data_IF_965136889835
#
_entry.id   IF_965136889835
#
_cell.length_a   1.000
_cell.length_b   1.000
_cell.length_c   1.000
_cell.angle_alpha   90.00
_cell.angle_beta   90.00
_cell.angle_gamma   90.00
#
_symmetry.space_group_name_H-M   'P 1'
#
loop_
_entity.id
_entity.type
_entity.pdbx_description
1 polymer ?
#
# COMPACT_ATOMS: atom_id res chain seq x y z
N UNK A 1 -1.52 -18.21 -24.40
CA UNK A 1 -0.94 -17.54 -23.08
C UNK A 1 0.09 -16.33 -23.19
N UNK A 2 -0.06 -15.51 -22.36
CA UNK A 2 0.95 -14.13 -21.88
C UNK A 2 2.43 -14.86 -21.43
N UNK A 3 3.31 -14.60 -22.05
CA UNK A 3 4.78 -14.73 -21.16
C UNK A 3 5.24 -13.55 -20.90
N UNK A 4 4.76 -12.45 -20.88
CA UNK A 4 5.33 -11.13 -19.83
C UNK A 4 4.26 -10.00 -19.65
N UNK A 5 4.50 -9.38 -18.44
CA UNK A 5 3.21 -8.24 -18.13
C UNK A 5 4.27 -7.17 -17.73
N UNK A 6 4.11 -6.63 -17.46
CA UNK A 6 5.05 -4.84 -17.01
C UNK A 6 2.87 -4.54 -15.95
N UNK A 7 3.70 -4.14 -14.64
CA UNK A 7 1.97 -3.40 -14.03
C UNK A 7 2.94 -2.13 -12.94
N UNK A 8 2.02 -1.37 -12.85
CA UNK A 8 2.00 -0.33 -12.05
C UNK A 8 1.64 -1.10 -10.17
N UNK A 9 2.25 -0.24 -9.37
CA UNK A 9 2.18 -1.36 -7.85
C UNK A 9 1.60 0.63 -7.12
N UNK A 10 0.08 1.48 -6.71
CA UNK A 10 0.46 2.45 -6.63
C UNK A 10 0.85 2.63 -4.70
N UNK A 11 0.89 3.71 -4.34
CA UNK A 11 0.82 3.65 -2.77
C UNK A 11 -0.38 3.93 -3.11
N UNK A 12 -0.68 4.34 -1.28
CA UNK A 12 -1.93 4.37 -0.48
C UNK A 12 -1.96 5.53 0.68
N UNK A 13 -2.69 6.13 1.04
CA UNK A 13 -2.91 6.48 2.27
C UNK A 13 -4.47 6.82 2.77
N UNK A 14 -4.49 6.66 4.11
CA UNK A 14 -5.34 6.83 4.99
C UNK A 14 -6.49 7.88 5.02
N UNK A 15 -7.46 8.59 4.51
CA UNK A 15 -8.21 9.46 4.66
C UNK A 15 -8.89 9.43 5.62
N UNK A 16 -9.25 8.67 6.33
CA UNK A 16 -9.59 8.19 7.48
C UNK A 16 -9.42 6.93 8.37
N UNK A 17 -8.37 6.61 9.03
CA UNK A 17 -8.01 5.60 9.86
C UNK A 17 -8.63 5.73 11.34
N UNK A 18 -9.94 4.52 11.65
CA UNK A 18 -10.68 4.81 12.71
C UNK A 18 -10.61 3.44 13.49
N UNK A 19 -9.60 3.69 14.27
CA UNK A 19 -8.98 2.26 15.33
C UNK A 19 -10.42 2.17 16.24
N UNK A 20 -10.95 0.73 16.32
CA UNK A 20 -11.83 0.64 17.43
C UNK A 20 -11.14 -0.47 18.56
N UNK A 21 -12.12 -0.68 19.24
CA UNK A 21 -11.18 -1.71 20.46
C UNK A 21 -10.48 -3.08 20.07
N UNK A 22 -9.61 -3.52 20.36
CA UNK A 22 -9.21 -4.97 20.52
C UNK A 22 -10.06 -6.09 20.16
N UNK A 23 -10.09 -6.91 20.02
CA UNK A 23 -11.02 -7.99 18.98
C UNK A 23 -10.04 -9.23 19.87
N UNK A 24 -11.03 -10.43 20.00
CA UNK A 24 -10.69 -11.74 20.68
C UNK A 24 -9.71 -12.04 19.61
N UNK A 25 -9.21 -12.10 18.59
CA UNK A 25 -8.06 -12.68 17.08
C UNK A 25 -6.95 -11.92 17.60
N UNK A 26 -6.85 -10.68 18.31
CA UNK A 26 -5.49 -9.99 18.96
C UNK A 26 -5.15 -9.00 17.54
N UNK A 27 -6.03 -8.50 16.96
CA UNK A 27 -6.61 -7.63 16.24
C UNK A 27 -7.51 -7.08 16.37
N UNK A 28 -7.36 -5.31 15.95
CA UNK A 28 -8.38 -4.15 16.04
C UNK A 28 -9.49 -4.13 15.38
N UNK A 29 -10.71 -3.47 15.52
CA UNK A 29 -11.38 -3.32 14.40
C UNK A 29 -11.51 -2.01 13.50
N UNK A 30 -11.76 -1.65 12.86
CA UNK A 30 -10.70 -0.74 11.98
C UNK A 30 -11.72 -0.35 11.02
N UNK A 31 -12.29 0.88 10.74
CA UNK A 31 -12.87 1.88 10.27
C UNK A 31 -11.91 2.89 9.21
N UNK A 32 -11.80 2.35 7.64
CA UNK A 32 -10.56 3.19 7.33
C UNK A 32 -11.44 3.84 5.75
N UNK A 33 -11.12 4.90 5.41
CA UNK A 33 -10.98 5.62 3.68
C UNK A 33 -9.83 5.23 2.89
N UNK A 34 -9.37 4.10 2.02
CA UNK A 34 -8.24 4.32 1.47
C UNK A 34 -8.15 4.85 0.29
N UNK A 35 -7.18 5.59 -0.04
CA UNK A 35 -7.09 6.65 -1.12
C UNK A 35 -5.77 5.99 -1.83
N UNK A 36 -5.90 5.55 -3.09
CA UNK A 36 -4.70 5.27 -3.88
C UNK A 36 -3.85 6.59 -4.23
N UNK A 37 -2.32 6.63 -4.59
CA UNK A 37 -2.10 7.74 -5.61
C UNK A 37 -1.06 7.16 -6.54
N UNK A 38 -0.93 8.33 -7.34
CA UNK A 38 0.26 8.39 -8.44
C UNK A 38 1.13 7.66 -8.26
N UNK A 39 2.22 7.82 -7.30
CA UNK A 39 3.06 7.00 -6.26
C UNK A 39 3.28 5.86 -6.60
N UNK A 40 3.89 4.92 -7.45
CA UNK A 40 3.97 3.68 -8.13
C UNK A 40 5.35 3.08 -7.71
N UNK A 41 5.27 2.05 -7.22
CA UNK A 41 6.58 1.15 -7.52
C UNK A 41 5.82 0.30 -9.14
N UNK A 42 6.99 -0.39 -9.90
CA UNK A 42 7.15 -1.29 -11.30
C UNK A 42 7.47 -2.79 -10.99
N UNK A 43 6.36 -3.21 -11.16
CA UNK A 43 6.49 -4.87 -11.68
C UNK A 43 6.66 -5.16 -13.02
N UNK A 44 8.07 -5.92 -13.24
CA UNK A 44 7.88 -6.70 -14.50
C UNK A 44 8.13 -8.20 -14.49
N UNK A 45 7.01 -8.63 -14.90
CA UNK A 45 6.98 -10.41 -14.68
C UNK A 45 7.12 -11.12 -16.04
N UNK A 46 8.17 -12.43 -16.09
CA UNK A 46 8.46 -12.97 -17.09
C UNK A 46 7.93 -14.75 -16.84
N UNK A 47 7.18 -15.15 -17.92
CA UNK A 47 6.95 -16.94 -17.60
C UNK A 47 7.89 -17.35 -18.73
N UNK A 48 8.41 -18.49 -18.19
CA UNK A 48 9.42 -19.16 -18.75
C UNK A 48 8.76 -20.87 -18.50
N UNK A 49 8.77 -21.70 -19.80
CA UNK A 49 7.76 -22.71 -19.76
C UNK A 49 9.35 -23.65 -19.81
N UNK A 50 9.71 -25.09 -18.99
CA UNK A 50 10.30 -25.70 -18.62
C UNK A 50 11.39 -26.13 -19.80
N UNK A 51 10.89 -26.19 -21.23
CA UNK A 51 11.46 -26.90 -22.51
C UNK A 51 11.72 -25.66 -23.49
N UNK A 52 12.18 -24.57 -22.70
CA UNK A 52 13.02 -23.23 -23.55
C UNK A 52 14.54 -23.82 -22.95
N UNK A 53 15.02 -24.16 -24.89
CA UNK A 53 16.36 -24.38 -24.79
C UNK A 53 17.50 -24.06 -23.89
N UNK A 54 17.93 -23.65 -22.84
CA UNK A 54 19.43 -23.44 -22.30
C UNK A 54 18.96 -22.97 -20.88
N UNK A 55 18.27 -22.62 -20.17
CA UNK A 55 17.94 -22.94 -18.70
C UNK A 55 17.37 -24.02 -18.17
N UNK A 56 18.44 -24.46 -17.33
CA UNK A 56 18.63 -26.04 -17.23
C UNK A 56 18.16 -25.72 -15.10
N UNK A 57 16.76 -25.94 -15.38
CA UNK A 57 16.37 -25.83 -14.25
C UNK A 57 15.36 -27.24 -14.22
N UNK A 58 16.29 -27.56 -13.21
CA UNK A 58 15.93 -29.34 -12.49
C UNK A 58 14.72 -29.20 -11.18
N UNK A 59 13.56 -28.22 -11.60
CA UNK A 59 13.14 -28.38 -10.33
C UNK A 59 11.23 -28.78 -11.08
N UNK A 60 10.58 -29.67 -10.36
CA UNK A 60 9.25 -30.19 -10.77
C UNK A 60 8.22 -28.97 -10.08
N UNK A 61 7.68 -28.44 -10.57
CA UNK A 61 6.30 -27.50 -10.51
C UNK A 61 6.85 -25.95 -10.78
N UNK A 62 6.30 -25.04 -10.06
CA UNK A 62 6.37 -23.43 -10.20
C UNK A 62 7.52 -22.69 -9.25
N UNK A 63 8.66 -22.57 -10.08
CA UNK A 63 9.88 -21.98 -9.93
C UNK A 63 9.52 -20.39 -9.58
N UNK A 64 9.89 -19.81 -8.73
CA UNK A 64 9.98 -17.90 -9.05
C UNK A 64 11.03 -17.50 -7.80
N UNK A 65 11.71 -16.51 -9.08
CA UNK A 65 12.70 -15.93 -8.90
C UNK A 65 12.58 -14.64 -8.77
N UNK A 66 13.40 -13.72 -8.25
CA UNK A 66 12.47 -12.62 -7.16
C UNK A 66 13.63 -11.71 -7.46
N UNK A 67 14.19 -10.42 -8.35
CA UNK A 67 14.62 -9.30 -8.19
C UNK A 67 13.71 -7.89 -7.77
N UNK A 68 14.80 -7.69 -6.59
CA UNK A 68 13.95 -6.30 -5.95
C UNK A 68 15.26 -5.09 -6.01
N UNK A 69 15.03 -3.91 -6.80
CA UNK A 69 15.89 -2.87 -6.79
C UNK A 69 15.05 -1.46 -6.07
N UNK A 70 15.96 -1.34 -5.02
CA UNK A 70 15.24 0.11 -4.50
C UNK A 70 15.62 1.23 -5.03
N UNK A 71 15.31 2.48 -5.25
CA UNK A 71 15.94 3.76 -5.27
C UNK A 71 16.64 4.10 -4.58
N UNK A 72 17.55 4.75 -4.93
CA UNK A 72 19.38 5.14 -3.88
C UNK A 72 18.92 6.17 -2.82
N UNK A 73 17.50 6.68 -2.54
CA UNK A 73 16.91 7.24 -1.39
C UNK A 73 15.80 6.95 -0.55
N UNK A 74 15.46 5.64 -0.93
CA UNK A 74 14.74 5.07 0.08
C UNK A 74 16.31 3.75 0.48
N UNK A 75 16.13 2.91 1.87
CA UNK A 75 16.63 1.91 2.06
C UNK A 75 16.42 0.38 1.65
N UNK A 76 17.21 -0.37 1.32
CA UNK A 76 17.91 -1.61 0.68
C UNK A 76 16.53 -2.50 1.29
N UNK A 77 15.95 -3.15 0.93
CA UNK A 77 15.32 -4.28 1.36
C UNK A 77 15.48 -5.49 1.27
N UNK A 78 16.49 -5.81 2.66
CA UNK A 78 17.19 -6.74 3.20
C UNK A 78 16.31 -7.88 3.32
N UNK A 79 15.52 -8.30 2.45
CA UNK A 79 14.53 -9.40 2.45
C UNK A 79 14.42 -10.98 2.03
N UNK A 80 14.83 -11.88 2.82
CA UNK A 80 14.68 -13.14 1.48
C UNK A 80 13.61 -13.10 0.43
N UNK A 81 13.83 -13.87 -0.50
CA UNK A 81 13.02 -13.35 -1.98
C UNK A 81 11.78 -14.19 -1.60
N UNK A 82 11.66 -15.51 -0.55
CA UNK A 82 10.79 -16.45 -0.29
C UNK A 82 9.59 -15.40 0.86
N UNK A 83 10.23 -14.53 1.80
CA UNK A 83 9.64 -13.88 2.92
C UNK A 83 9.03 -12.35 1.82
N UNK A 84 9.54 -12.19 0.69
CA UNK A 84 8.67 -11.37 0.04
C UNK A 84 7.49 -11.07 -0.12
N UNK A 85 6.68 -10.30 0.39
CA UNK A 85 4.99 -10.53 0.01
C UNK A 85 4.56 -10.72 -1.06
N UNK A 86 5.42 -10.36 -2.64
CA UNK A 86 5.43 -10.42 -3.99
C UNK A 86 5.68 -11.42 -4.62
N UNK A 87 6.96 -12.50 -3.90
CA UNK A 87 6.73 -13.61 -4.20
C UNK A 87 5.67 -14.89 -3.39
N UNK A 88 5.25 -14.71 -1.88
CA UNK A 88 4.50 -15.44 -1.74
C UNK A 88 2.83 -15.35 -1.97
N UNK A 89 2.61 -14.11 -3.02
CA UNK A 89 1.30 -13.69 -3.46
C UNK A 89 1.00 -15.04 -4.42
N UNK A 90 2.14 -15.25 -5.36
CA UNK A 90 2.38 -15.68 -6.34
C UNK A 90 2.31 -17.63 -6.03
N UNK A 91 2.88 -17.96 -4.95
CA UNK A 91 3.24 -18.97 -4.79
C UNK A 91 1.87 -19.59 -4.16
N UNK A 92 1.44 -18.51 -2.86
CA UNK A 92 -0.16 -18.72 -2.76
C UNK A 92 -1.17 -19.23 -3.55
N UNK A 93 -1.45 -17.95 -4.77
CA UNK A 93 -2.33 -17.66 -6.11
C UNK A 93 -2.18 -19.81 -6.34
N UNK A 94 -1.15 -19.97 -7.03
CA UNK A 94 -0.54 -21.25 -7.71
C UNK A 94 -1.04 -21.94 -6.65
N UNK A 95 -0.92 -22.28 -5.60
CA UNK A 95 -1.90 -23.52 -4.57
C UNK A 95 -2.98 -23.02 -4.72
N UNK A 96 -3.95 -21.78 -4.10
CA UNK A 96 -5.43 -22.00 -4.31
C UNK A 96 -5.63 -22.54 -6.17
N UNK A 97 -5.03 -22.33 -6.99
CA UNK A 97 -5.71 -22.60 -8.46
C UNK A 97 -5.25 -24.12 -8.76
N UNK A 98 -4.44 -24.76 -8.11
CA UNK A 98 -4.59 -26.25 -7.78
C UNK A 98 -3.00 -26.02 -9.16
N UNK A 99 -1.87 -25.25 -9.51
CA UNK A 99 -1.00 -25.60 -10.20
C UNK A 99 -0.42 -26.35 -10.21
N UNK A 100 0.06 -26.81 -11.62
CA UNK A 100 1.35 -28.43 -10.93
C UNK A 100 2.13 -28.26 -12.40
N UNK A 101 1.98 -27.40 -13.54
CA UNK A 101 3.11 -26.85 -14.48
C UNK A 101 4.00 -26.62 -14.04
N UNK A 102 5.00 -27.40 -14.90
CA UNK A 102 6.67 -26.96 -14.55
C UNK A 102 6.92 -25.84 -15.53
N UNK A 103 7.03 -24.53 -14.55
CA UNK A 103 7.43 -23.24 -15.14
C UNK A 103 8.09 -22.31 -14.28
N UNK A 104 8.55 -21.82 -14.72
CA UNK A 104 9.26 -20.40 -14.14
C UNK A 104 8.78 -18.80 -14.01
N UNK A 105 8.40 -18.29 -12.72
CA UNK A 105 8.27 -16.66 -13.23
C UNK A 105 9.43 -16.35 -12.44
N UNK A 106 10.16 -15.21 -13.27
CA UNK A 106 10.87 -13.84 -13.20
C UNK A 106 10.02 -12.97 -12.76
N UNK A 107 10.28 -12.23 -11.50
CA UNK A 107 9.58 -11.00 -11.35
C UNK A 107 10.80 -10.07 -10.88
N UNK A 108 10.65 -8.64 -11.62
CA UNK A 108 11.94 -7.06 -11.64
C UNK A 108 10.60 -6.71 -10.71
N UNK A 109 11.11 -5.92 -9.67
CA UNK A 109 10.67 -5.52 -8.76
C UNK A 109 11.05 -4.19 -8.49
N UNK A 110 10.84 -2.63 -9.21
CA UNK A 110 11.65 -1.68 -9.12
C UNK A 110 10.77 -0.65 -8.40
N UNK A 111 11.35 -0.55 -6.52
CA UNK A 111 10.59 0.40 -5.04
C UNK A 111 11.28 1.90 -5.21
N UNK A 112 10.04 2.68 -5.24
CA UNK A 112 10.29 4.03 -4.87
C UNK A 112 9.54 4.45 -3.61
N UNK A 113 8.66 3.33 -3.45
CA UNK A 113 7.89 3.21 -1.57
C UNK A 113 8.60 2.34 -1.02
N UNK A 114 8.96 3.39 0.08
CA UNK A 114 9.92 3.17 1.26
C UNK A 114 9.27 2.38 1.96
N UNK A 115 9.97 1.55 2.63
CA UNK A 115 9.23 0.49 3.41
C UNK A 115 8.43 1.00 5.13
N UNK A 116 8.11 0.03 5.37
CA UNK A 116 7.75 0.83 6.87
C UNK A 116 6.87 2.26 7.33
N UNK A 117 6.51 2.63 6.20
CA UNK A 117 5.88 4.06 5.45
C UNK A 117 4.54 4.89 5.74
N UNK A 118 3.93 3.99 5.83
CA UNK A 118 1.94 3.76 6.05
C UNK A 118 2.05 3.98 4.42
N UNK A 119 2.42 3.69 4.01
CA UNK A 119 1.58 3.66 2.18
C UNK A 119 1.78 2.68 1.82
N UNK A 120 1.28 1.30 1.88
CA UNK A 120 0.92 0.08 1.92
C UNK A 120 1.84 -0.61 0.62
N UNK A 121 3.22 0.00 0.48
CA UNK A 121 3.98 -0.38 -0.81
C UNK A 121 3.95 -1.81 -1.02
N UNK A 122 4.55 -2.57 0.23
CA UNK A 122 4.31 -4.50 -0.04
C UNK A 122 3.36 -4.61 -0.47
N UNK A 123 2.05 -4.12 0.57
CA UNK A 123 0.87 -4.83 0.01
C UNK A 123 0.33 -4.18 -1.07
N UNK A 124 0.59 -3.09 -1.89
CA UNK A 124 0.68 -3.07 -3.64
C UNK A 124 0.96 -3.90 -4.26
N UNK A 125 2.47 -4.43 -4.17
CA UNK A 125 3.43 -5.43 -4.88
C UNK A 125 2.71 -6.69 -4.77
N UNK A 126 2.20 -7.12 -3.93
CA UNK A 126 1.55 -8.28 -3.88
C UNK A 126 0.41 -8.48 -4.47
N UNK A 127 -0.85 -7.31 -4.70
CA UNK A 127 -1.75 -7.35 -5.35
C UNK A 127 -0.83 -7.26 -6.64
N UNK A 128 -0.03 -6.37 -6.93
CA UNK A 128 0.34 -6.55 -8.76
C UNK A 128 0.69 -8.00 -8.90
N UNK A 129 1.96 -8.45 -8.34
CA UNK A 129 2.18 -9.85 -8.25
C UNK A 129 0.49 -11.05 -8.57
N UNK A 130 0.00 -10.68 -7.69
CA UNK A 130 -1.44 -11.72 -8.10
C UNK A 130 -2.13 -11.19 -9.63
N UNK A 131 -2.10 -9.85 -9.79
CA UNK A 131 -2.92 -9.74 -10.66
C UNK A 131 -1.95 -9.97 -12.50
N UNK A 132 -0.61 -9.88 -12.01
CA UNK A 132 0.63 -10.35 -13.06
C UNK A 132 0.91 -11.78 -13.30
N UNK A 133 0.43 -12.80 -12.68
CA UNK A 133 0.52 -13.86 -12.75
C UNK A 133 -1.14 -14.56 -12.91
N UNK A 134 -2.48 -13.95 -12.38
CA UNK A 134 -3.06 -14.26 -13.05
C UNK A 134 -3.31 -13.59 -14.65
N UNK A 135 -2.45 -12.61 -15.38
CA UNK A 135 -2.54 -12.21 -16.73
C UNK A 135 -1.73 -13.44 -17.23
N UNK A 136 -0.57 -13.91 -16.87
CA UNK A 136 0.09 -14.76 -17.41
C UNK A 136 -0.25 -16.24 -17.80
N UNK A 137 -1.52 -16.17 -16.43
CA UNK A 137 -2.39 -17.75 -16.76
C UNK A 137 -3.28 -17.49 -17.35
N UNK A 138 -3.82 -16.95 -17.52
CA UNK A 138 -4.92 -16.65 -18.44
C UNK A 138 -6.32 -16.72 -17.59
N UNK A 139 -6.09 -16.16 -15.69
CA UNK A 139 -6.90 -15.82 -14.74
C UNK A 139 -8.14 -14.82 -14.79
N UNK A 140 -9.09 -14.81 -14.78
CA UNK A 140 -10.08 -13.37 -15.24
C UNK A 140 -9.41 -12.62 -13.44
N UNK A 141 -9.02 -11.19 -13.50
CA UNK A 141 -8.83 -10.18 -12.84
C UNK A 141 -9.88 -10.16 -11.84
N UNK A 142 -11.11 -10.49 -11.89
CA UNK A 142 -11.98 -10.82 -11.42
C UNK A 142 -12.56 -11.96 -10.66
N UNK A 143 -11.53 -13.02 -10.69
CA UNK A 143 -11.63 -14.48 -9.89
C UNK A 143 -11.68 -13.78 -8.51
N UNK A 144 -12.59 -14.77 -8.14
CA UNK A 144 -12.96 -15.16 -6.25
C UNK A 144 -11.56 -15.04 -5.30
N UNK A 145 -11.29 -16.19 -5.95
CA UNK A 145 -9.63 -16.84 -5.54
C UNK A 145 -8.65 -15.83 -5.40
N UNK A 146 -8.47 -14.67 -6.35
CA UNK A 146 -7.68 -13.71 -5.89
C UNK A 146 -8.01 -12.70 -4.91
N UNK A 147 -8.78 -12.51 -4.88
CA UNK A 147 -9.37 -11.77 -3.18
C UNK A 147 -9.17 -12.39 -2.30
N UNK A 148 -9.51 -13.63 -2.30
CA UNK A 148 -9.63 -14.66 -1.23
C UNK A 148 -7.91 -15.03 -0.95
N UNK A 149 -6.98 -15.17 -1.78
CA UNK A 149 -5.41 -15.24 -1.79
C UNK A 149 -5.02 -13.41 -0.74
N UNK A 150 -5.29 -12.31 -1.54
CA UNK A 150 -5.19 -11.30 -1.23
C UNK A 150 -5.53 -10.96 0.17
N UNK A 151 -6.56 -11.20 0.64
CA UNK A 151 -7.45 -11.15 1.74
C UNK A 151 -6.61 -11.94 3.19
N UNK A 152 -5.69 -13.29 2.34
CA UNK A 152 -5.00 -13.98 3.28
C UNK A 152 -3.71 -13.45 3.13
N UNK A 153 -2.89 -12.70 2.63
CA UNK A 153 -1.71 -12.15 2.54
C UNK A 153 -1.37 -10.92 3.46
N UNK A 154 -3.10 -9.92 3.39
CA UNK A 154 -2.89 -8.95 4.26
C UNK A 154 -3.77 -8.01 4.08
N UNK A 155 -4.43 -6.83 5.00
CA UNK A 155 -5.31 -6.54 4.66
C UNK A 155 -5.32 -5.09 3.62
N UNK A 156 -4.44 -4.28 3.45
CA UNK A 156 -4.37 -3.58 2.65
C UNK A 156 -4.18 -4.20 1.29
N UNK A 157 -4.26 -5.79 1.06
CA UNK A 157 -3.90 -6.54 -0.57
C UNK A 157 -4.74 -6.72 -1.00
N UNK A 158 -5.87 -6.67 -0.45
CA UNK A 158 -7.56 -6.65 -1.50
C UNK A 158 -8.12 -5.39 -1.78
N UNK A 159 -7.74 -4.58 -1.18
CA UNK A 159 -7.75 -2.83 -1.58
C UNK A 159 -6.99 -2.13 -2.66
N UNK A 160 -5.97 -3.11 -2.81
CA UNK A 160 -5.42 -2.49 -4.24
C UNK A 160 -5.49 -3.25 -5.38
N UNK A 161 -6.16 -4.70 -5.72
CA UNK A 161 -6.87 -5.17 -6.43
C UNK A 161 -8.04 -4.34 -7.45
N UNK A 162 -8.69 -3.48 -6.58
CA UNK A 162 -9.61 -2.56 -6.84
C UNK A 162 -9.03 -0.91 -6.81
N UNK A 163 -8.24 -0.66 -5.99
CA UNK A 163 -8.00 0.97 -5.81
C UNK A 163 -8.56 2.03 -5.92
N UNK A 164 -8.38 2.95 -6.50
CA UNK A 164 -9.41 4.51 -6.38
C UNK A 164 -9.73 4.89 -5.29
N UNK A 165 -10.68 4.93 -4.42
CA UNK A 165 -11.01 5.23 -3.04
C UNK A 165 -11.93 4.11 -2.82
N UNK A 166 -11.95 3.83 -1.22
CA UNK A 166 -13.06 3.10 -0.66
C UNK A 166 -12.90 3.31 0.87
N UNK A 167 -14.14 2.51 1.36
CA UNK A 167 -14.30 2.33 2.87
C UNK A 167 -14.24 1.18 2.82
N UNK A 168 -13.51 0.71 3.98
CA UNK A 168 -13.37 -0.50 4.66
C UNK A 168 -13.44 -0.85 5.61
N UNK A 169 -13.48 -1.86 6.41
CA UNK A 169 -14.58 -2.49 8.08
C UNK A 169 -13.68 -3.62 8.19
N UNK A 170 -13.12 -4.20 9.23
CA UNK A 170 -13.13 -5.38 9.63
C UNK A 170 -11.62 -4.77 10.33
N UNK A 171 -10.65 -5.63 10.03
CA UNK A 171 -8.93 -5.42 10.22
C UNK A 171 -8.64 -4.26 8.72
N UNK A 172 -9.68 -3.42 8.19
CA UNK A 172 -9.20 -2.95 6.82
C UNK A 172 -9.03 -3.54 5.52
N UNK A 173 -9.71 -5.25 5.71
CA UNK A 173 -9.85 -5.82 4.39
C UNK A 173 -11.42 -5.68 4.11
N UNK A 174 -12.46 -5.80 4.49
CA UNK A 174 -13.87 -5.69 4.19
C UNK A 174 -14.42 -4.91 3.84
N UNK A 175 -14.27 -4.81 2.25
CA UNK A 175 -14.43 -3.58 1.28
C UNK A 175 -16.31 -3.49 1.52
N UNK A 176 -16.64 -2.24 1.84
CA UNK A 176 -17.78 -1.80 2.46
C UNK A 176 -18.61 -1.01 0.69
N UNK A 177 -17.84 0.05 0.35
CA UNK A 177 -18.06 0.87 -1.09
C UNK A 177 -17.41 1.93 -1.16
N UNK A 178 -17.36 1.82 -2.68
CA UNK A 178 -16.37 2.91 -3.28
C UNK A 178 -16.86 4.38 -3.21
N UNK A 179 -15.81 5.36 -2.83
CA UNK A 179 -16.05 6.79 -3.20
C UNK A 179 -15.85 7.54 -4.44
N UNK A 180 -16.49 8.58 -4.98
CA UNK A 180 -15.94 8.69 -6.05
C UNK A 180 -14.33 9.38 -5.44
N UNK A 181 -12.86 9.22 -6.12
CA UNK A 181 -12.01 9.64 -6.00
C UNK A 181 -12.01 11.15 -5.78
N UNK A 182 -10.86 11.36 -4.68
CA UNK A 182 -10.72 13.19 -4.62
C UNK A 182 -9.57 13.21 -5.80
N UNK A 183 -9.44 14.40 -6.00
CA UNK A 183 -8.78 14.94 -6.99
C UNK A 183 -7.80 15.91 -6.42
N UNK A 184 -6.86 16.55 -6.62
CA UNK A 184 -5.23 17.03 -6.07
C UNK A 184 -3.93 16.83 -6.28
N UNK A 185 -3.42 17.81 -4.99
CA UNK A 185 -1.86 17.32 -4.81
C UNK A 185 -1.64 16.91 -3.73
N UNK A 186 -0.93 16.11 -3.07
CA UNK A 186 -0.30 16.11 -1.64
C UNK A 186 1.47 15.95 -1.91
N UNK A 187 1.93 16.40 -0.92
CA UNK A 187 3.08 15.85 -0.69
C UNK A 187 3.43 14.96 0.31
N UNK A 188 4.11 14.12 0.24
CA UNK A 188 4.67 12.61 0.55
C UNK A 188 5.82 13.24 1.87
N UNK A 189 6.36 13.22 3.12
CA UNK A 189 6.96 13.58 4.05
C UNK A 189 7.65 12.77 5.17
N UNK A 190 8.41 12.01 4.99
CA UNK A 190 8.61 10.95 5.97
C UNK A 190 10.22 11.24 6.59
N UNK A 191 10.19 11.07 8.18
CA UNK A 191 11.14 11.37 8.98
C UNK A 191 12.28 10.16 8.55
N UNK A 192 13.78 10.39 8.97
CA UNK A 192 14.30 9.20 8.74
C UNK A 192 13.79 7.88 9.77
N UNK A 193 13.77 8.32 10.81
CA UNK A 193 13.27 7.10 11.60
C UNK A 193 11.85 6.48 11.03
N UNK A 194 11.64 5.24 11.36
CA UNK A 194 10.27 4.45 11.30
C UNK A 194 9.25 4.54 12.39
N UNK A 195 8.00 3.94 12.25
CA UNK A 195 7.24 3.70 13.05
C UNK A 195 6.87 2.35 13.11
N UNK A 196 7.11 1.91 14.20
CA UNK A 196 6.84 0.22 14.30
C UNK A 196 5.49 0.08 14.81
N UNK A 197 4.56 -0.46 13.74
CA UNK A 197 3.18 -0.48 13.54
C UNK A 197 2.38 -1.44 15.04
N UNK A 198 3.15 -2.28 15.41
CA UNK A 198 2.99 -2.83 16.93
C UNK A 198 3.17 -1.74 17.98
N UNK A 199 4.12 -1.43 17.65
CA UNK A 199 4.46 -0.46 19.39
C UNK A 199 3.08 1.03 18.76
N UNK A 200 3.40 1.29 17.40
CA UNK A 200 2.57 2.28 17.58
C UNK A 200 0.20 1.92 18.18
N UNK A 201 0.26 0.48 17.95
CA UNK A 201 -1.01 0.41 18.47
C UNK A 201 -0.98 -0.39 20.11
N UNK A 202 0.30 -0.54 20.58
CA UNK A 202 0.24 -0.99 21.87
C UNK A 202 0.37 0.51 22.53
N UNK A 203 0.71 1.15 22.09
CA UNK A 203 0.95 2.76 22.64
C UNK A 203 -0.87 3.42 22.16
N UNK A 204 -1.61 3.09 21.73
CA UNK A 204 -2.97 3.59 21.48
C UNK A 204 -3.68 2.60 22.60
N UNK A 205 -3.38 1.40 22.61
CA UNK A 205 -4.34 0.82 23.90
C UNK A 205 -4.16 0.76 24.97
N UNK A 206 -3.17 1.62 25.46
CA UNK A 206 -2.36 2.47 27.00
C UNK A 206 -3.23 3.52 27.15
N UNK A 207 -3.91 4.41 26.12
CA UNK A 207 -4.14 5.92 25.95
C UNK A 207 -5.43 5.70 24.81
N UNK A 208 -6.57 4.99 24.63
CA UNK A 208 -7.49 4.85 23.41
C UNK A 208 -8.38 5.79 23.45
N UNK A 209 -8.32 6.36 22.04
CA UNK A 209 -9.44 7.42 21.16
C UNK A 209 -10.31 6.68 20.35
N UNK A 210 -11.17 6.31 21.13
CA UNK A 210 -12.04 5.33 20.00
C UNK A 210 -13.18 6.25 19.24
N UNK A 211 -13.60 5.56 18.12
CA UNK A 211 -14.66 6.52 17.34
C UNK A 211 -16.03 5.97 18.21
N UNK A 212 -16.52 6.71 17.81
CA UNK A 212 -18.51 6.39 18.04
C UNK A 212 -19.06 6.09 16.94
N UNK A 213 -20.37 5.50 17.61
CA UNK A 213 -20.79 5.01 16.74
C UNK A 213 -21.79 5.78 15.80
N UNK A 214 -21.51 6.88 16.11
CA UNK A 214 -22.46 7.98 15.13
C UNK A 214 -21.44 8.48 13.91
N UNK A 215 -20.39 8.79 13.99
CA UNK A 215 -19.26 8.67 13.66
C UNK A 215 -18.76 7.61 12.28
N UNK A 216 -18.57 6.45 13.13
CA UNK A 216 -18.68 5.24 12.12
C UNK A 216 -19.49 5.03 11.09
N UNK A 217 -21.41 5.89 11.29
CA UNK A 217 -22.32 5.78 10.74
C UNK A 217 -21.98 6.69 9.62
N UNK A 218 -21.97 7.38 9.99
CA UNK A 218 -21.28 8.70 9.19
C UNK A 218 -20.42 8.18 7.79
N UNK A 219 -19.33 7.76 8.22
CA UNK A 219 -18.46 7.12 7.37
C UNK A 219 -18.77 6.30 5.83
N UNK A 220 -19.72 5.64 6.55
CA UNK A 220 -20.18 4.32 5.62
C UNK A 220 -21.42 4.80 4.43
N UNK A 221 -21.87 6.22 5.29
CA UNK A 221 -23.21 7.16 3.81
C UNK A 221 -22.54 7.93 3.33
N UNK A 222 -20.83 8.22 3.14
CA UNK A 222 -19.84 9.00 2.09
C UNK A 222 -19.50 8.19 1.07
N UNK A 223 -19.77 9.02 -0.08
CA UNK A 223 -20.22 8.71 -1.66
C UNK A 223 -19.31 9.68 -2.43
N UNK A 224 -18.60 10.78 -1.69
CA UNK A 224 -17.20 11.33 -2.55
C UNK A 224 -16.06 11.71 -1.36
N UNK A 225 -15.36 11.46 -1.68
CA UNK A 225 -13.40 11.64 -1.03
C UNK A 225 -13.24 12.98 -0.79
N UNK A 226 -13.52 13.88 -1.23
CA UNK A 226 -13.53 15.26 -1.19
C UNK A 226 -14.29 15.73 0.27
N UNK A 227 -15.22 15.22 0.44
CA UNK A 227 -16.28 15.63 1.91
C UNK A 227 -16.04 14.66 3.07
N UNK A 228 -14.40 14.10 3.13
CA UNK A 228 -13.94 13.85 4.12
C UNK A 228 -13.03 14.27 4.85
N UNK A 229 -13.44 14.42 5.99
CA UNK A 229 -12.93 14.95 7.39
C UNK A 229 -11.72 14.35 7.76
N UNK A 230 -10.22 14.39 7.44
CA UNK A 230 -9.36 13.84 7.54
C UNK A 230 -8.88 13.25 9.04
N UNK A 231 -8.71 12.05 9.25
CA UNK A 231 -8.34 11.67 10.35
C UNK A 231 -8.23 10.27 11.39
N UNK A 232 -7.37 10.04 11.99
CA UNK A 232 -6.34 8.95 12.21
C UNK A 232 -6.34 8.82 13.69
N UNK A 233 -6.50 8.13 14.39
CA UNK A 233 -6.29 8.08 15.86
C UNK A 233 -5.80 7.44 16.57
N UNK A 234 -4.32 7.02 15.54
CA UNK A 234 -3.08 6.54 16.01
C UNK A 234 -2.02 7.37 15.60
N UNK A 235 -2.37 8.94 15.33
CA UNK A 235 -1.37 9.77 15.07
C UNK A 235 -0.11 9.92 16.67
N UNK A 236 -1.55 10.29 17.83
CA UNK A 236 -0.66 10.45 18.57
C UNK A 236 0.14 9.37 19.15
N UNK A 237 -0.35 8.34 19.42
CA UNK A 237 0.10 7.34 19.74
C UNK A 237 2.26 6.61 18.51
N UNK A 238 1.45 7.61 17.73
CA UNK A 238 2.78 6.98 16.39
C UNK A 238 3.87 8.25 17.13
N UNK A 239 2.89 9.65 17.21
CA UNK A 239 4.21 10.48 17.62
C UNK A 239 5.04 10.46 19.17
N UNK A 240 4.28 9.46 20.39
CA UNK A 240 5.01 9.09 21.36
C UNK A 240 5.93 8.22 20.79
N UNK A 241 5.48 7.00 20.32
CA UNK A 241 6.73 6.11 19.90
C UNK A 241 7.27 6.41 18.70
N UNK A 242 7.35 7.39 18.54
CA UNK A 242 8.47 8.23 16.83
C UNK A 242 8.03 9.47 17.28
N UNK A 243 9.36 10.60 17.90
CA UNK A 243 9.24 11.71 17.80
C UNK A 243 9.29 12.59 17.22
N UNK A 244 10.21 12.08 16.12
CA UNK A 244 10.41 12.82 14.64
C UNK A 244 9.27 12.84 13.68
N UNK A 245 7.97 12.01 14.36
CA UNK A 245 6.33 12.30 13.17
C UNK A 245 6.01 13.37 13.50
N UNK A 246 5.97 13.53 15.17
CA UNK A 246 5.19 14.88 15.81
C UNK A 246 6.22 16.44 15.16
N UNK A 247 7.65 16.11 14.69
CA UNK A 247 8.34 17.02 14.47
C UNK A 247 7.74 17.48 12.65
N UNK A 248 7.77 16.73 12.06
CA UNK A 248 7.29 16.46 10.65
C UNK A 248 5.78 17.18 10.56
N UNK A 249 5.25 16.99 11.31
CA UNK A 249 3.48 16.88 11.62
C UNK A 249 3.18 18.85 12.09
N UNK A 250 4.13 18.99 12.94
CA UNK A 250 4.19 20.56 13.27
C UNK A 250 4.69 21.73 11.86
N UNK A 251 5.57 21.23 11.67
CA UNK A 251 6.44 21.53 10.57
C UNK A 251 5.42 21.56 9.10
N UNK A 252 4.90 20.58 8.91
CA UNK A 252 3.84 20.35 8.00
C UNK A 252 2.39 21.60 8.07
N UNK A 253 2.11 21.76 9.40
CA UNK A 253 1.10 22.77 9.62
C UNK A 253 1.29 23.98 9.39
N UNK A 254 2.91 24.48 10.15
CA UNK A 254 3.17 25.56 9.66
C UNK A 254 3.13 26.32 8.91
N UNK A 255 3.32 25.17 7.64
CA UNK A 255 3.68 25.85 5.90
C UNK A 255 2.44 26.15 5.22
N UNK A 256 2.47 27.33 4.81
CA UNK A 256 1.31 28.71 4.45
C UNK A 256 0.74 27.93 3.14
N UNK A 257 1.51 26.58 2.80
CA UNK A 257 0.85 25.70 1.32
C UNK A 257 -0.22 24.89 1.64
N UNK A 258 -0.01 24.69 3.06
CA UNK A 258 -0.65 23.35 3.46
C UNK A 258 -2.58 23.43 3.57
N UNK A 259 -3.19 22.84 3.27
CA UNK A 259 -4.75 23.06 2.77
C UNK A 259 -4.82 21.99 4.29
N UNK A 260 -4.21 20.76 4.09
CA UNK A 260 -4.55 19.67 5.55
C UNK A 260 -3.46 18.63 5.40
N UNK A 261 -3.26 18.24 6.43
CA UNK A 261 -2.19 17.35 6.80
C UNK A 261 -2.72 15.76 8.07
N UNK A 262 -2.30 14.70 7.17
CA UNK A 262 -2.37 13.74 8.12
C UNK A 262 -1.34 12.79 7.91
N UNK A 263 -1.49 11.99 9.05
CA UNK A 263 -0.54 10.57 9.34
C UNK A 263 -0.88 9.60 8.44
N UNK A 264 -0.01 8.82 7.82
CA UNK A 264 -0.37 7.66 6.47
C UNK A 264 -0.37 6.57 6.95
N UNK A 265 -1.23 5.88 7.51
CA UNK A 265 -1.38 4.42 8.45
C UNK A 265 -1.11 4.66 9.59
N UNK A 266 -0.56 3.80 10.39
CA UNK A 266 0.66 3.85 11.69
C UNK A 266 1.76 4.79 11.25
N UNK A 267 2.30 5.48 10.24
CA UNK A 267 3.50 6.26 10.10
C UNK A 267 4.41 5.33 9.41
N UNK A 268 5.71 5.92 9.20
CA UNK A 268 5.55 7.51 9.79
C UNK A 268 5.55 8.24 8.06
N UNK A 269 5.13 8.15 7.59
CA UNK A 269 4.73 9.51 6.50
C UNK A 269 3.68 10.36 7.17
N UNK A 270 4.03 11.36 6.77
CA UNK A 270 3.04 12.76 7.03
C UNK A 270 3.00 13.00 4.98
N UNK A 271 0.92 13.00 5.30
CA UNK A 271 0.40 13.44 3.88
C UNK A 271 0.19 15.29 3.94
N UNK A 272 0.85 15.99 3.21
CA UNK A 272 1.04 17.63 3.22
C UNK A 272 -0.57 17.61 1.60
N UNK A 273 -1.31 18.18 2.12
CA UNK A 273 -2.57 18.10 1.21
C UNK A 273 -2.28 19.84 0.44
N UNK A 274 -2.30 19.86 -0.77
CA UNK A 274 -2.12 20.99 -1.40
C UNK A 274 -3.09 21.64 -2.30
N UNK A 275 -3.42 22.85 -2.90
CA UNK A 275 -3.93 23.57 -3.52
C UNK A 275 -3.55 23.59 -5.12
N UNK A 276 -1.76 23.21 -5.25
CA UNK A 276 -1.60 23.20 -6.58
C UNK A 276 -0.56 21.60 -6.83
N UNK A 277 0.17 21.68 -7.40
CA UNK A 277 1.58 20.90 -7.93
C UNK A 277 2.54 21.60 -7.24
N UNK A 278 2.62 23.12 -7.87
CA UNK A 278 3.47 23.90 -7.21
C UNK A 278 3.78 24.02 -5.72
N UNK A 279 2.55 24.01 -5.14
CA UNK A 279 2.88 23.68 -3.61
C UNK A 279 3.37 22.98 -2.82
N UNK A 280 2.85 21.88 -3.21
CA UNK A 280 3.34 20.57 -3.27
C UNK A 280 5.01 20.19 -3.16
N UNK A 281 5.14 21.01 -4.25
CA UNK A 281 7.02 20.74 -4.98
C UNK A 281 7.54 21.56 -4.07
N UNK A 282 7.30 22.43 -3.36
CA UNK A 282 7.60 23.96 -2.51
C UNK A 282 7.88 23.09 -0.88
N UNK A 283 6.68 22.44 -0.84
CA UNK A 283 6.39 21.20 0.59
C UNK A 283 7.75 20.13 0.45
N UNK A 284 7.96 20.06 -1.04
CA UNK A 284 9.13 18.84 -0.74
C UNK A 284 10.54 19.83 -0.76
N UNK A 285 10.57 20.64 -1.46
CA UNK A 285 11.94 21.21 -1.26
C UNK A 285 12.87 21.46 -0.10
N UNK A 286 11.36 22.12 0.74
CA UNK A 286 11.70 22.36 2.27
C UNK A 286 12.45 21.01 3.18
N UNK A 287 11.21 20.11 2.96
CA UNK A 287 11.36 18.79 3.49
C UNK A 287 12.74 18.27 2.91
N UNK A 288 13.04 18.17 1.90
CA UNK A 288 15.14 17.89 1.40
C UNK A 288 15.77 18.73 2.16
N UNK A 289 15.42 20.03 2.23
CA UNK A 289 16.80 20.78 3.15
C UNK A 289 16.58 20.36 4.35
N UNK A 290 15.96 19.36 5.03
CA UNK A 290 15.75 18.45 6.36
C UNK A 290 15.99 17.51 6.43
N UNK A 291 16.61 16.93 5.04
CA UNK A 291 17.24 15.42 5.37
C UNK A 291 15.68 14.06 5.35
N UNK A 292 15.13 14.72 4.80
CA UNK A 292 13.86 14.02 5.35
C UNK A 292 13.33 13.47 3.56
N UNK A 293 12.84 12.37 3.49
CA UNK A 293 12.48 11.40 2.33
C UNK A 293 11.00 12.04 1.93
N UNK A 294 10.98 12.48 0.92
CA UNK A 294 9.84 13.09 0.28
C UNK A 294 9.60 13.19 -1.27
N UNK A 295 8.08 13.20 -1.48
CA UNK A 295 7.44 12.90 -3.01
C UNK A 295 6.63 13.89 -3.17
N UNK A 296 6.34 14.22 -4.30
CA UNK A 296 5.06 15.11 -5.02
C UNK A 296 4.33 13.98 -5.46
N UNK A 297 3.24 13.58 -4.98
CA UNK A 297 1.96 12.84 -5.78
C UNK A 297 0.57 13.47 -6.16
N UNK A 298 -0.35 12.60 -6.37
CA UNK A 298 -1.69 13.17 -7.01
C UNK A 298 -2.54 11.55 -6.59
N UNK A 299 -3.82 11.75 -6.23
CA UNK A 299 -4.96 11.48 -6.32
C UNK A 299 -4.54 10.56 -7.35
N UNK A 300 -5.13 8.70 -7.19
CA UNK A 300 -5.19 8.08 -8.23
C UNK A 300 -6.24 7.38 -8.27
N UNK A 301 -7.56 6.88 -9.44
CA UNK A 301 -8.43 6.32 -9.30
C UNK A 301 -8.17 5.25 -9.57
N UNK A 302 -6.83 4.14 -9.40
CA UNK A 302 -6.84 2.93 -9.75
C UNK A 302 -6.19 2.25 -8.69
N UNK A 303 -6.31 1.08 -8.61
CA UNK A 303 -4.88 0.37 -7.94
C UNK A 303 -4.08 -0.20 -8.63
N UNK A 304 -3.12 -1.26 -8.31
CA UNK A 304 -2.36 -2.67 -9.17
C UNK A 304 -2.94 -2.57 -10.70
N UNK A 305 -2.01 -2.25 -11.47
CA UNK A 305 -3.09 -2.11 -13.21
C UNK A 305 -1.80 -2.76 -14.22
N UNK A 306 -2.30 -3.24 -14.79
CA UNK A 306 -1.21 -4.10 -15.84
C UNK A 306 -1.35 -2.72 -16.57
N UNK A 307 0.23 -2.23 -17.66
CA UNK A 307 0.33 -1.24 -18.72
C UNK A 307 0.84 -2.40 -19.68
N UNK A 308 1.08 -3.42 -19.65
CA UNK A 308 1.56 -4.03 -20.73
C UNK A 308 1.33 -5.30 -20.38
N UNK A 309 0.62 -6.49 -21.60
CA UNK A 309 0.89 -7.90 -21.52
C UNK A 309 1.21 -8.58 -22.87
N UNK A 310 1.87 -9.31 -23.42
CA UNK A 310 2.35 -10.14 -24.55
C UNK A 310 2.70 -11.67 -24.18
#
# INVERSE_FOLDING_TARGET
VKNYVRLISPAKINLVLAVGASREDGFHEVHTIMHSLALHDSLTMRRFEENSEGLGFEHEGLSIVLKCETSGDIDSLEVAPEENIAYRAIKELAQELGRTENETIHISLSKVIPAEAGLGGGSSNAAAALLGAATLWGIDPQDDRLYAVASRLGADVAFFLKGGCAYLSGRGEVFENSLKPRKGFIALVRPNAGVSTAKAYAAFDANPCYPDSAYLESLSRKTDAAEIELWNNLTDAACEVTPEVAEVLAWAKALPQTEATLLCGSGSTVGVLCGSYQDAYECTLDAFKRGWWNRVSSFAPVGASVLEAY
#
